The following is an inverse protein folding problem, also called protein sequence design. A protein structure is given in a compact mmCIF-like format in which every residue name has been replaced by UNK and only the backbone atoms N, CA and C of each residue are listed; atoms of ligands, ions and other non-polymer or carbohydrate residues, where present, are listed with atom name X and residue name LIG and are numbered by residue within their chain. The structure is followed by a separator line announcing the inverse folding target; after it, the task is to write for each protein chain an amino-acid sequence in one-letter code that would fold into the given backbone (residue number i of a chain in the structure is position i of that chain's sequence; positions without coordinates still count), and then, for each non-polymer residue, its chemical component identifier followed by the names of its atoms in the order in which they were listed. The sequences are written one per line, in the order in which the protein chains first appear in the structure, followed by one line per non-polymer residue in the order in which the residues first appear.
data_IF_491863122397
#
_entry.id   IF_491863122397
#
_cell.length_a   1.000
_cell.length_b   1.000
_cell.length_c   1.000
_cell.angle_alpha   90.00
_cell.angle_beta   90.00
_cell.angle_gamma   90.00
#
_symmetry.space_group_name_H-M   'P 1'
#
loop_
_entity.id
_entity.type
_entity.pdbx_description
1 polymer ?
#
# COMPACT_ATOMS: atom_id res chain seq x y z
N UNK A 1 -0.73 -3.07 -17.37
CA UNK A 1 -1.83 -4.15 -17.89
C UNK A 1 -0.57 -5.47 -17.62
N UNK A 2 -1.20 -6.35 -16.81
CA UNK A 2 -0.54 -7.44 -16.36
C UNK A 2 -0.95 -8.75 -17.39
N UNK A 3 0.08 -8.87 -18.55
CA UNK A 3 -0.19 -10.29 -20.23
C UNK A 3 -0.12 -11.58 -18.48
N UNK A 4 -0.81 -12.49 -18.35
CA UNK A 4 -0.81 -13.42 -17.65
C UNK A 4 -0.29 -14.65 -19.02
N UNK A 5 0.46 -15.55 -18.55
CA UNK A 5 1.07 -16.25 -19.79
C UNK A 5 0.05 -17.16 -20.25
N UNK A 6 -0.35 -17.78 -21.28
CA UNK A 6 -1.24 -18.62 -21.89
C UNK A 6 -0.52 -19.66 -22.18
N UNK A 7 -0.83 -20.45 -21.84
CA UNK A 7 -0.17 -22.24 -21.87
C UNK A 7 -1.00 -22.10 -23.37
N UNK A 8 0.30 -22.73 -24.47
CA UNK A 8 0.01 -23.35 -25.63
C UNK A 8 -0.34 -24.77 -25.81
N UNK A 9 -1.10 -25.44 -25.29
CA UNK A 9 -1.62 -26.89 -25.76
C UNK A 9 -1.97 -27.45 -27.30
N UNK A 10 -1.42 -28.73 -27.85
CA UNK A 10 -2.48 -28.77 -29.65
C UNK A 10 -4.17 -28.48 -29.51
N UNK A 11 -4.47 -28.17 -30.64
CA UNK A 11 -5.52 -27.80 -31.00
C UNK A 11 -6.99 -29.09 -30.88
N UNK A 12 -7.49 -29.50 -29.73
CA UNK A 12 -8.47 -30.49 -29.46
C UNK A 12 -8.61 -31.31 -27.91
N UNK A 13 -7.79 -31.20 -26.79
CA UNK A 13 -8.04 -31.32 -25.77
C UNK A 13 -8.99 -30.47 -24.63
N UNK A 14 -9.97 -30.93 -24.79
CA UNK A 14 -11.22 -30.17 -23.95
C UNK A 14 -10.15 -30.51 -22.40
N UNK A 15 -10.51 -29.28 -21.42
CA UNK A 15 -9.98 -29.20 -20.19
C UNK A 15 -10.85 -30.00 -18.98
N UNK A 16 -10.20 -31.46 -18.69
CA UNK A 16 -11.04 -32.74 -17.97
C UNK A 16 -11.65 -31.66 -16.86
N UNK A 17 -13.04 -31.88 -16.85
CA UNK A 17 -13.83 -31.00 -16.15
C UNK A 17 -13.32 -31.64 -14.41
N UNK A 18 -12.92 -30.75 -13.63
CA UNK A 18 -12.63 -30.87 -12.45
C UNK A 18 -13.89 -31.83 -11.44
N UNK A 19 -13.13 -32.09 -10.72
CA UNK A 19 -13.73 -33.34 -10.28
C UNK A 19 -14.47 -32.65 -9.27
N UNK A 20 -16.05 -33.13 -8.84
CA UNK A 20 -16.88 -32.58 -7.75
C UNK A 20 -16.51 -32.62 -6.42
N UNK A 21 -16.35 -31.78 -5.55
CA UNK A 21 -16.13 -31.74 -4.18
C UNK A 21 -16.88 -32.75 -3.43
N UNK A 22 -18.17 -33.44 -3.80
CA UNK A 22 -18.93 -34.42 -2.94
C UNK A 22 -18.14 -35.46 -3.31
N UNK A 23 -17.17 -35.84 -4.85
CA UNK A 23 -16.54 -37.34 -4.86
C UNK A 23 -15.43 -37.08 -4.00
N UNK A 24 -14.60 -36.18 -3.36
CA UNK A 24 -13.98 -36.08 -2.69
C UNK A 24 -13.74 -35.93 -0.91
N UNK A 25 -15.23 -35.97 -0.92
CA UNK A 25 -15.96 -36.05 1.12
C UNK A 25 -15.82 -37.59 1.02
N UNK A 26 -15.94 -38.44 0.56
CA UNK A 26 -16.40 -39.60 0.59
C UNK A 26 -15.63 -40.39 1.44
N UNK A 27 -15.09 -40.23 2.11
CA UNK A 27 -14.13 -41.28 3.28
C UNK A 27 -15.41 -42.62 3.91
N UNK A 28 -14.53 -43.58 3.62
CA UNK A 28 -14.98 -45.07 4.02
C UNK A 28 -15.97 -44.77 5.23
N UNK A 29 -16.89 -45.51 5.20
CA UNK A 29 -18.33 -45.43 6.25
C UNK A 29 -17.43 -46.04 7.57
N UNK A 30 -17.87 -45.10 9.11
CA UNK A 30 -17.48 -45.39 9.79
C UNK A 30 -17.84 -44.43 11.55
N UNK A 31 -18.71 -44.31 11.84
CA UNK A 31 -19.05 -43.78 13.29
C UNK A 31 -20.32 -42.24 13.81
N UNK A 32 -21.42 -42.69 14.30
CA UNK A 32 -22.46 -42.23 14.41
C UNK A 32 -22.01 -41.13 15.82
N UNK A 33 -22.62 -40.15 15.89
CA UNK A 33 -22.71 -39.20 16.87
C UNK A 33 -23.34 -37.85 16.72
N UNK A 34 -24.44 -38.03 16.94
CA UNK A 34 -25.35 -36.45 17.26
C UNK A 34 -24.92 -35.40 17.90
N UNK A 35 -25.48 -34.23 17.37
CA UNK A 35 -26.07 -32.98 18.24
C UNK A 35 -25.30 -31.71 17.98
N UNK A 36 -25.94 -30.10 17.81
CA UNK A 36 -26.28 -29.22 18.29
C UNK A 36 -25.53 -27.97 17.29
N UNK A 37 -26.60 -26.76 17.42
CA UNK A 37 -25.88 -25.55 16.62
C UNK A 37 -25.54 -24.64 17.42
N UNK A 38 -23.86 -24.01 17.20
CA UNK A 38 -23.20 -23.19 18.04
C UNK A 38 -23.12 -21.95 17.35
N UNK A 39 -24.06 -20.81 17.15
CA UNK A 39 -24.01 -19.50 16.48
C UNK A 39 -23.01 -18.64 17.18
N UNK A 40 -21.57 -18.59 16.17
CA UNK A 40 -20.64 -17.59 17.37
C UNK A 40 -20.62 -15.88 16.52
N UNK A 41 -21.24 -15.09 17.34
CA UNK A 41 -21.41 -13.63 17.30
C UNK A 41 -19.49 -13.56 17.94
N UNK A 42 -19.00 -12.91 17.21
CA UNK A 42 -17.69 -12.21 17.00
C UNK A 42 -17.60 -10.73 17.66
N UNK A 43 -17.03 -10.65 18.46
CA UNK A 43 -16.85 -9.71 19.43
C UNK A 43 -15.37 -9.37 20.09
N UNK A 44 -14.14 -8.58 19.73
CA UNK A 44 -12.96 -8.58 19.83
C UNK A 44 -12.57 -8.53 20.91
N UNK A 45 -12.74 -9.17 21.83
CA UNK A 45 -11.88 -8.44 23.52
C UNK A 45 -10.05 -8.98 23.26
N UNK A 46 -9.16 -8.18 23.26
CA UNK A 46 -7.57 -8.07 23.50
C UNK A 46 -8.02 -8.86 24.97
N UNK A 47 -7.31 -10.05 25.23
CA UNK A 47 -6.02 -10.51 26.23
C UNK A 47 -5.18 -11.70 25.57
N UNK A 48 -3.78 -10.80 26.38
CA UNK A 48 -2.81 -10.89 25.77
C UNK A 48 -2.38 -12.48 27.00
N UNK A 49 -1.93 -13.33 25.65
CA UNK A 49 -1.13 -14.84 25.75
C UNK A 49 -0.09 -14.81 27.19
N UNK A 50 -0.29 -15.42 27.61
CA UNK A 50 1.33 -15.70 27.89
C UNK A 50 2.30 -16.37 27.76
N UNK A 51 3.18 -16.25 27.19
CA UNK A 51 4.44 -16.82 26.60
C UNK A 51 4.33 -18.79 26.84
N UNK A 52 3.72 -19.36 26.02
CA UNK A 52 3.72 -20.86 26.20
C UNK A 52 5.60 -21.39 25.70
N UNK A 53 6.70 -21.47 26.62
CA UNK A 53 7.64 -22.35 26.50
C UNK A 53 7.08 -23.86 25.09
N UNK A 54 7.82 -23.29 23.67
CA UNK A 54 7.89 -24.69 22.75
C UNK A 54 8.80 -25.81 23.35
N UNK A 55 7.77 -26.64 23.13
CA UNK A 55 8.55 -28.04 23.90
C UNK A 55 9.60 -27.72 22.54
N UNK A 56 10.95 -28.16 22.84
CA UNK A 56 12.33 -28.89 22.38
C UNK A 56 11.90 -29.67 21.98
N UNK A 57 11.76 -30.44 20.59
CA UNK A 57 11.61 -31.66 20.20
C UNK A 57 13.47 -32.02 19.96
N UNK A 58 13.99 -32.81 20.18
CA UNK A 58 15.07 -33.48 19.75
C UNK A 58 14.81 -34.04 18.65
N UNK A 59 15.21 -33.43 17.29
CA UNK A 59 15.11 -33.67 15.90
C UNK A 59 16.16 -35.00 15.61
N UNK A 60 16.06 -36.13 16.45
CA UNK A 60 16.70 -37.44 15.81
C UNK A 60 16.67 -37.99 14.28
N UNK A 61 17.37 -38.30 13.53
CA UNK A 61 16.92 -38.59 12.22
C UNK A 61 16.51 -40.19 12.14
N UNK A 62 15.28 -40.34 12.51
CA UNK A 62 15.11 -42.19 12.83
C UNK A 62 15.45 -42.61 11.88
N UNK A 63 15.04 -42.44 10.35
CA UNK A 63 15.24 -43.11 9.24
C UNK A 63 16.66 -42.80 8.51
N UNK A 64 17.80 -42.48 9.20
CA UNK A 64 18.77 -42.23 8.35
C UNK A 64 18.95 -41.48 7.52
N UNK A 65 18.13 -40.56 7.41
CA UNK A 65 17.74 -39.44 5.62
C UNK A 65 19.11 -38.88 5.92
N UNK A 66 19.52 -38.56 6.90
CA UNK A 66 21.04 -37.47 6.82
C UNK A 66 22.18 -38.60 6.93
N UNK A 67 22.22 -39.29 7.17
CA UNK A 67 23.12 -40.56 6.66
C UNK A 67 23.06 -40.87 5.45
N UNK A 68 21.85 -40.86 4.97
CA UNK A 68 22.04 -41.06 3.18
C UNK A 68 22.32 -39.87 2.60
N UNK A 69 21.88 -39.14 2.66
CA UNK A 69 22.80 -37.73 2.23
C UNK A 69 24.25 -37.91 2.40
N UNK A 70 24.64 -37.86 3.37
CA UNK A 70 26.33 -38.10 3.48
C UNK A 70 26.67 -39.08 2.81
N UNK A 71 25.90 -40.36 2.18
CA UNK A 71 26.59 -41.24 1.43
C UNK A 71 26.56 -40.99 0.40
N UNK A 72 25.29 -40.65 -0.24
CA UNK A 72 25.16 -40.10 -1.48
C UNK A 72 26.18 -38.69 -2.07
N UNK A 73 26.55 -38.16 -1.14
CA UNK A 73 27.90 -36.76 -1.11
C UNK A 73 29.23 -37.63 -1.32
N UNK A 74 29.09 -38.44 -0.84
CA UNK A 74 30.58 -39.38 -1.28
C UNK A 74 30.86 -40.17 -2.61
N UNK A 75 29.81 -39.86 -3.18
CA UNK A 75 30.00 -40.34 -4.56
C UNK A 75 30.48 -39.65 -5.50
N UNK A 76 30.41 -38.68 -5.89
CA UNK A 76 30.38 -37.51 -6.26
C UNK A 76 31.86 -36.79 -6.97
N UNK A 77 32.58 -37.65 -7.79
CA UNK A 77 33.36 -36.57 -8.44
C UNK A 77 32.84 -35.92 -10.06
N UNK A 78 31.59 -35.93 -9.86
CA UNK A 78 30.69 -35.11 -10.71
C UNK A 78 30.05 -33.97 -10.38
N UNK A 79 29.95 -34.17 -8.76
CA UNK A 79 29.69 -32.71 -8.66
C UNK A 79 29.97 -31.31 -8.64
N UNK A 80 30.95 -30.92 -8.95
CA UNK A 80 31.61 -29.78 -8.78
C UNK A 80 31.41 -28.93 -10.44
N UNK A 81 30.97 -29.75 -11.30
CA UNK A 81 30.33 -28.98 -11.80
C UNK A 81 28.68 -28.55 -12.36
N UNK A 82 28.08 -29.43 -11.69
CA UNK A 82 26.95 -29.53 -11.28
C UNK A 82 26.17 -28.57 -10.10
N UNK A 83 27.12 -28.34 -8.73
CA UNK A 83 27.05 -27.04 -8.27
C UNK A 83 27.80 -25.37 -8.71
N UNK A 84 28.64 -25.59 -9.19
CA UNK A 84 29.01 -24.51 -10.03
C UNK A 84 27.49 -23.90 -11.04
N UNK A 85 27.21 -24.86 -11.69
CA UNK A 85 26.04 -24.38 -12.40
C UNK A 85 24.75 -24.39 -11.92
N UNK A 86 24.40 -24.84 -10.68
CA UNK A 86 23.72 -24.41 -9.94
C UNK A 86 23.87 -23.18 -9.36
N UNK A 87 24.81 -22.76 -8.57
CA UNK A 87 25.17 -21.18 -8.23
C UNK A 87 25.05 -20.04 -9.22
N UNK A 88 25.95 -20.55 -10.57
CA UNK A 88 25.21 -19.12 -11.81
C UNK A 88 24.13 -19.57 -11.67
N UNK A 89 23.30 -20.17 -11.67
CA UNK A 89 21.61 -20.09 -11.73
C UNK A 89 21.26 -18.96 -10.60
N UNK A 90 21.37 -19.36 -9.81
CA UNK A 90 21.21 -18.86 -8.40
C UNK A 90 21.38 -17.23 -8.25
N UNK A 91 22.97 -17.20 -8.82
CA UNK A 91 23.41 -16.03 -8.88
C UNK A 91 22.87 -15.15 -9.69
N UNK A 92 22.25 -15.56 -11.14
CA UNK A 92 20.99 -15.02 -11.94
C UNK A 92 19.84 -14.64 -11.46
N UNK A 93 19.02 -15.39 -10.95
CA UNK A 93 17.69 -15.49 -9.92
C UNK A 93 18.02 -14.67 -9.46
N UNK A 94 19.23 -14.31 -8.31
CA UNK A 94 19.16 -13.37 -7.72
C UNK A 94 19.45 -11.83 -8.21
N UNK A 95 20.24 -12.00 -9.33
CA UNK A 95 20.61 -10.57 -10.00
C UNK A 95 19.08 -9.73 -11.07
N UNK A 96 18.22 -11.19 -11.13
CA UNK A 96 16.74 -10.88 -11.67
C UNK A 96 16.28 -9.82 -10.79
N UNK A 97 16.04 -10.63 -9.30
CA UNK A 97 15.35 -10.28 -8.26
C UNK A 97 15.61 -8.89 -7.69
N UNK A 98 16.99 -8.93 -7.51
CA UNK A 98 17.51 -7.28 -6.86
C UNK A 98 17.17 -6.52 -8.09
N UNK A 99 17.19 -6.17 -9.46
CA UNK A 99 16.45 -5.61 -10.47
C UNK A 99 15.10 -5.50 -10.71
N UNK A 100 14.55 -6.17 -10.00
CA UNK A 100 12.98 -6.11 -9.74
C UNK A 100 12.94 -5.48 -8.47
N UNK A 101 13.31 -5.71 -7.70
CA UNK A 101 13.28 -4.46 -6.02
C UNK A 101 13.83 -3.33 -6.89
N UNK A 102 14.56 -3.07 -6.88
CA UNK A 102 15.61 -1.75 -7.43
C UNK A 102 14.39 -0.66 -8.34
N UNK A 103 13.90 -1.61 -9.26
CA UNK A 103 12.61 -0.80 -9.89
C UNK A 103 11.85 -0.16 -9.12
N UNK A 104 10.93 -0.99 -8.17
CA UNK A 104 10.00 -1.06 -7.18
C UNK A 104 10.67 -0.14 -6.43
N UNK A 105 11.27 -0.13 -5.81
CA UNK A 105 12.12 1.33 -4.64
C UNK A 105 12.25 2.29 -6.01
N UNK A 106 13.03 2.40 -7.10
CA UNK A 106 12.72 3.53 -8.02
C UNK A 106 11.32 4.35 -8.10
N UNK A 107 10.60 3.33 -7.99
CA UNK A 107 9.13 4.28 -8.58
C UNK A 107 8.54 4.68 -6.67
N UNK A 108 9.09 4.14 -5.33
CA UNK A 108 8.46 4.34 -3.93
C UNK A 108 9.17 5.45 -3.93
N UNK A 109 10.40 5.80 -4.56
CA UNK A 109 11.57 7.02 -4.11
C UNK A 109 10.67 8.29 -5.18
N UNK A 110 10.55 8.07 -6.39
CA UNK A 110 9.84 8.75 -7.51
C UNK A 110 8.37 9.25 -7.10
N UNK A 111 7.93 8.58 -6.29
CA UNK A 111 6.31 8.60 -5.90
C UNK A 111 6.47 9.60 -4.56
N UNK A 112 7.85 9.62 -3.65
CA UNK A 112 8.06 10.27 -2.50
C UNK A 112 8.63 11.91 -2.85
N UNK A 113 9.47 11.66 -3.81
CA UNK A 113 9.94 12.96 -4.31
C UNK A 113 9.34 13.81 -4.83
N UNK A 114 7.89 13.19 -5.57
CA UNK A 114 6.58 13.31 -6.67
C UNK A 114 5.87 14.49 -5.45
N UNK A 115 6.10 14.00 -4.25
CA UNK A 115 4.91 14.73 -2.98
C UNK A 115 5.36 15.72 -2.53
N UNK A 116 5.08 16.98 -2.46
CA UNK A 116 5.13 17.87 -2.06
C UNK A 116 4.90 18.48 -0.69
N UNK A 117 5.29 18.87 0.09
CA UNK A 117 4.57 19.31 1.45
C UNK A 117 3.95 20.70 1.54
N UNK A 118 2.65 20.68 2.01
CA UNK A 118 2.17 22.02 1.57
C UNK A 118 2.56 23.37 2.47
N UNK A 119 3.07 22.96 3.51
CA UNK A 119 3.70 24.19 4.26
C UNK A 119 4.91 24.60 3.68
N UNK A 120 5.99 23.79 3.85
CA UNK A 120 6.86 24.27 3.41
C UNK A 120 6.95 24.22 1.67
N UNK A 121 6.66 23.34 1.23
CA UNK A 121 6.30 23.41 -0.42
C UNK A 121 7.64 22.84 -1.57
N UNK A 122 8.37 21.70 -0.45
CA UNK A 122 9.52 21.25 -0.42
C UNK A 122 9.36 19.66 -0.88
N UNK A 123 9.73 19.23 -1.54
CA UNK A 123 9.53 17.61 -2.43
C UNK A 123 10.40 16.89 -1.03
N UNK A 124 9.53 15.72 -0.94
CA UNK A 124 10.04 14.57 -0.65
C UNK A 124 9.02 13.79 0.56
N UNK A 125 8.11 14.89 1.30
CA UNK A 125 7.94 14.83 2.12
C UNK A 125 6.59 15.25 2.37
N UNK A 126 5.23 14.93 3.09
CA UNK A 126 3.66 14.96 3.58
C UNK A 126 3.99 15.97 4.41
N UNK A 127 2.66 16.82 4.34
CA UNK A 127 2.31 17.68 5.29
C UNK A 127 3.08 17.14 7.40
N UNK A 128 2.35 15.98 7.37
CA UNK A 128 2.90 15.29 8.52
C UNK A 128 3.93 15.10 8.87
N UNK A 129 5.15 14.39 7.91
CA UNK A 129 6.16 14.45 8.00
C UNK A 129 7.19 15.82 7.86
N UNK A 130 6.57 16.92 8.14
CA UNK A 130 7.49 18.27 7.66
C UNK A 130 8.06 18.30 9.18
N UNK A 131 9.66 18.69 8.52
CA UNK A 131 10.49 19.14 9.43
C UNK A 131 10.04 20.59 10.44
N UNK A 132 9.16 21.71 9.19
CA UNK A 132 9.01 23.09 9.91
C UNK A 132 7.63 22.82 10.83
N UNK A 133 6.93 21.51 10.56
CA UNK A 133 5.25 21.37 11.38
C UNK A 133 6.14 21.18 12.57
N UNK A 134 7.07 20.01 12.92
CA UNK A 134 7.33 19.49 14.33
C UNK A 134 7.79 20.78 15.11
N UNK A 135 8.54 22.03 14.97
CA UNK A 135 8.78 23.34 15.35
C UNK A 135 7.36 24.34 15.81
N UNK A 136 6.41 23.89 15.20
CA UNK A 136 5.16 25.20 15.05
C UNK A 136 4.18 24.19 15.32
N UNK A 137 4.12 23.34 16.74
CA UNK A 137 2.94 22.92 17.02
C UNK A 137 1.72 23.27 17.01
N UNK A 138 1.46 24.62 16.71
CA UNK A 138 -0.18 24.94 16.48
C UNK A 138 -1.12 24.65 15.46
N UNK A 139 -0.22 24.30 14.57
CA UNK A 139 -0.78 23.64 13.07
C UNK A 139 -1.78 22.52 13.27
N UNK A 140 -2.81 22.19 14.07
CA UNK A 140 -3.85 21.18 14.30
C UNK A 140 -3.57 19.79 13.30
N UNK A 141 -2.52 19.52 13.06
CA UNK A 141 -2.30 18.12 12.06
C UNK A 141 -3.18 17.49 12.90
N UNK A 142 -4.55 16.50 11.86
CA UNK A 142 -5.18 15.44 12.53
C UNK A 142 -6.56 15.88 13.04
N UNK A 143 -6.89 16.89 12.84
CA UNK A 143 -8.08 17.46 13.63
C UNK A 143 -9.11 17.53 12.72
N UNK A 144 -9.95 16.95 12.45
CA UNK A 144 -11.19 16.90 11.48
C UNK A 144 -11.62 18.53 10.84
N UNK A 145 -10.86 19.01 9.71
CA UNK A 145 -11.23 20.64 9.71
C UNK A 145 -12.96 20.86 9.32
N UNK A 146 -13.72 19.51 9.10
CA UNK A 146 -15.25 20.30 9.35
C UNK A 146 -16.10 20.13 10.99
N UNK A 147 -15.61 19.79 11.78
CA UNK A 147 -16.20 19.57 13.18
C UNK A 147 -15.20 19.44 14.25
N UNK A 148 -14.01 19.87 14.02
CA UNK A 148 -12.82 19.88 15.03
C UNK A 148 -12.17 18.83 15.84
N UNK A 149 -13.02 17.53 15.64
CA UNK A 149 -12.02 16.45 16.52
C UNK A 149 -10.75 15.91 15.79
N UNK A 150 -10.44 14.97 16.58
CA UNK A 150 -9.02 14.05 16.20
C UNK A 150 -9.19 12.85 15.81
N UNK A 151 -10.62 12.91 16.10
CA UNK A 151 -10.26 10.40 15.95
C UNK A 151 -10.59 10.46 14.28
N UNK A 152 -10.89 11.63 13.48
CA UNK A 152 -11.25 11.42 12.16
C UNK A 152 -10.98 12.08 11.24
N UNK A 153 -10.52 12.13 9.69
CA UNK A 153 -10.33 13.16 8.67
C UNK A 153 -11.84 13.07 8.19
N UNK A 154 -11.47 14.68 7.27
CA UNK A 154 -12.75 15.29 6.79
C UNK A 154 -13.62 13.95 5.69
N UNK A 155 -13.10 12.82 5.57
CA UNK A 155 -13.77 11.81 4.58
C UNK A 155 -14.57 11.15 5.16
N UNK A 156 -14.36 11.02 6.46
CA UNK A 156 -14.99 9.94 7.20
C UNK A 156 -15.88 11.38 8.36
N UNK A 157 -15.95 12.48 8.34
CA UNK A 157 -16.41 13.06 9.21
C UNK A 157 -18.32 12.94 8.46
N UNK A 158 -19.08 12.34 9.75
CA UNK A 158 -20.54 12.90 9.08
C UNK A 158 -21.33 13.40 10.01
N UNK A 159 -20.42 14.47 10.65
CA UNK A 159 -21.02 15.68 11.36
C UNK A 159 -21.87 16.49 10.30
N UNK A 160 -22.65 17.36 10.56
CA UNK A 160 -23.73 18.23 9.05
C UNK A 160 -22.96 19.18 9.88
N UNK A 161 -22.30 20.32 9.26
CA UNK A 161 -22.11 21.86 9.40
C UNK A 161 -22.93 22.60 8.75
N UNK A 162 -22.85 23.16 9.87
CA UNK A 162 -24.09 24.65 8.80
C UNK A 162 -23.51 25.20 7.90
N UNK A 163 -24.39 25.74 7.08
CA UNK A 163 -23.48 26.25 5.74
C UNK A 163 -23.16 27.66 6.35
N UNK A 164 -23.89 28.06 6.93
CA UNK A 164 -23.37 29.73 7.40
C UNK A 164 -22.01 30.19 8.06
N UNK A 165 -21.73 28.85 8.48
CA UNK A 165 -20.27 28.98 9.33
C UNK A 165 -19.43 28.63 8.44
N UNK A 166 -19.32 28.61 7.00
CA UNK A 166 -18.48 28.20 5.99
C UNK A 166 -17.93 26.39 6.17
N UNK A 167 -17.90 26.06 4.70
CA UNK A 167 -17.31 24.68 4.33
C UNK A 167 -16.44 23.88 5.40
N UNK A 168 -15.76 25.01 6.11
CA UNK A 168 -14.40 24.34 7.00
C UNK A 168 -14.15 25.47 7.84
N UNK A 169 -14.62 25.76 8.97
CA UNK A 169 -14.84 26.00 10.18
C UNK A 169 -13.58 26.47 11.30
N UNK A 170 -12.74 24.66 10.96
CA UNK A 170 -11.71 24.32 11.87
C UNK A 170 -10.09 24.17 10.89
N UNK A 171 -10.63 24.41 9.69
CA UNK A 171 -9.01 24.34 8.47
C UNK A 171 -8.39 25.98 9.21
N UNK A 172 -7.37 25.74 9.38
CA UNK A 172 -5.78 27.01 9.46
C UNK A 172 -5.51 26.71 8.33
N UNK A 173 -5.39 28.33 7.36
CA UNK A 173 -4.79 28.21 5.91
C UNK A 173 -3.13 28.48 5.96
N UNK A 174 -2.40 26.84 5.65
CA UNK A 174 -0.88 26.93 5.35
C UNK A 174 -0.25 28.33 4.76
N UNK A 175 -1.70 29.19 3.93
CA UNK A 175 -0.85 30.01 3.37
C UNK A 175 -0.66 31.86 4.40
N UNK A 176 -2.21 31.92 4.69
CA UNK A 176 -2.12 32.96 5.44
C UNK A 176 -2.55 32.69 6.84
N UNK A 177 -2.41 31.73 7.27
CA UNK A 177 -2.91 30.97 8.74
C UNK A 177 -4.30 31.71 9.49
N UNK A 178 -4.86 32.13 8.86
CA UNK A 178 -6.42 32.47 8.98
C UNK A 178 -7.46 31.00 9.21
N UNK A 179 -8.52 31.12 9.81
CA UNK A 179 -9.34 30.02 10.00
C UNK A 179 -10.27 29.82 9.55
N UNK A 180 -11.04 29.20 8.37
CA UNK A 180 -12.02 29.19 8.05
C UNK A 180 -12.17 28.38 6.13
N UNK A 181 -10.88 28.47 5.84
CA UNK A 181 -10.64 27.59 4.80
C UNK A 181 -9.50 26.64 4.42
N UNK A 182 -9.77 26.33 2.87
CA UNK A 182 -8.10 25.60 2.58
C UNK A 182 -7.07 26.54 2.16
N UNK A 183 -5.46 25.83 2.18
CA UNK A 183 -4.67 27.00 1.13
C UNK A 183 -5.21 27.01 -0.74
N UNK A 184 -6.38 25.95 -1.03
CA UNK A 184 -6.25 26.22 -2.29
C UNK A 184 -7.89 27.06 -2.43
N UNK A 185 -8.37 27.23 -1.57
CA UNK A 185 -9.79 28.28 -1.87
C UNK A 185 -9.31 29.78 -0.62
N UNK A 186 -7.99 30.01 -0.47
CA UNK A 186 -7.31 31.00 -0.03
C UNK A 186 -6.93 32.57 -1.23
N UNK A 187 -7.80 33.66 -0.32
CA UNK A 187 -8.06 34.43 -1.31
C UNK A 187 -6.78 35.32 -1.54
N UNK A 188 -6.02 35.18 -0.63
CA UNK A 188 -4.31 35.70 -0.68
C UNK A 188 -3.63 34.74 -0.51
N UNK A 189 -3.42 34.11 -1.72
CA UNK A 189 -2.39 33.44 -2.19
C UNK A 189 -0.99 34.26 -2.86
N UNK A 190 0.26 34.37 -2.01
CA UNK A 190 1.42 34.89 -3.20
C UNK A 190 1.80 34.02 -3.93
N UNK A 191 1.76 32.57 -3.48
CA UNK A 191 2.88 31.71 -4.25
C UNK A 191 1.39 31.28 -5.15
N UNK A 192 0.29 30.84 -4.91
CA UNK A 192 -0.34 30.59 -5.86
C UNK A 192 -0.87 28.90 -6.04
N UNK A 193 -1.71 28.72 -6.49
CA UNK A 193 -2.18 26.76 -6.52
C UNK A 193 -0.91 25.79 -6.99
N UNK A 194 -0.09 26.04 -7.74
CA UNK A 194 1.06 25.50 -8.18
C UNK A 194 1.81 24.86 -7.17
N UNK A 195 2.68 23.68 -6.89
CA UNK A 195 3.52 23.04 -5.70
C UNK A 195 4.55 23.70 -6.13
N UNK A 196 5.36 24.11 -6.89
CA UNK A 196 6.56 24.66 -7.04
C UNK A 196 6.15 26.36 -7.26
N UNK A 197 4.94 26.91 -6.76
CA UNK A 197 4.21 28.40 -6.35
C UNK A 197 4.24 28.55 -8.34
N UNK A 198 3.71 29.60 -8.50
CA UNK A 198 3.74 29.86 -9.73
C UNK A 198 1.93 30.74 -10.33
N UNK A 199 2.23 31.23 -11.19
CA UNK A 199 0.77 31.78 -11.87
C UNK A 199 0.45 31.20 -13.38
N UNK A 200 -0.95 30.78 -13.44
CA UNK A 200 -1.36 30.42 -14.60
C UNK A 200 -1.06 31.31 -15.91
N UNK A 201 0.15 30.61 -16.42
CA UNK A 201 1.35 31.29 -17.92
C UNK A 201 0.12 31.18 -19.37
N UNK A 202 -1.28 31.72 -18.98
CA UNK A 202 -1.69 32.69 -19.75
C UNK A 202 -2.24 33.93 -19.75
N UNK A 203 -2.82 33.81 -18.44
CA UNK A 203 -3.36 34.76 -18.17
C UNK A 203 -2.80 35.51 -16.86
N UNK A 204 -1.61 34.84 -16.32
CA UNK A 204 -0.65 35.22 -15.12
C UNK A 204 -1.74 35.28 -13.45
N UNK A 205 -3.01 34.88 -13.43
CA UNK A 205 -3.79 34.71 -12.67
C UNK A 205 -3.42 33.36 -11.65
N UNK A 206 -2.97 33.94 -10.13
CA UNK A 206 -2.74 32.50 -9.21
C UNK A 206 -3.70 31.69 -8.95
N UNK A 207 -5.03 31.71 -9.44
CA UNK A 207 -6.28 31.08 -8.67
C UNK A 207 -6.77 30.44 -9.20
N UNK A 208 -6.12 29.91 -10.39
CA UNK A 208 -6.70 28.68 -11.20
C UNK A 208 -5.50 28.49 -11.78
N UNK A 209 -5.58 26.57 -11.90
CA UNK A 209 -4.57 26.28 -13.00
C UNK A 209 -5.26 26.49 -14.51
N UNK A 210 -4.14 26.46 -15.40
CA UNK A 210 -3.75 26.69 -16.80
C UNK A 210 -5.06 25.68 -17.42
N UNK A 211 -5.79 24.35 -17.15
CA UNK A 211 -7.00 23.92 -17.16
C UNK A 211 -7.98 24.30 -17.47
N UNK A 212 -7.97 25.33 -16.45
CA UNK A 212 -9.56 25.80 -16.03
C UNK A 212 -9.25 27.42 -16.14
N UNK A 213 -8.40 27.80 -17.15
CA UNK A 213 -8.15 29.16 -17.70
C UNK A 213 -9.35 29.65 -18.62
N UNK A 214 -10.02 31.06 -18.22
CA UNK A 214 -11.13 31.65 -18.93
C UNK A 214 -10.62 31.75 -20.45
N UNK A 215 -9.41 32.43 -20.34
CA UNK A 215 -8.87 32.70 -21.32
C UNK A 215 -8.81 31.75 -22.36
N UNK A 216 -8.46 30.12 -21.71
CA UNK A 216 -7.95 29.44 -22.61
C UNK A 216 -9.67 28.21 -23.18
N UNK A 217 -10.33 28.62 -22.24
CA UNK A 217 -12.01 27.85 -22.53
C UNK A 217 -12.33 29.11 -23.68
N UNK A 218 -11.90 30.67 -23.59
CA UNK A 218 -12.40 31.06 -24.92
C UNK A 218 -11.50 30.75 -26.46
N UNK A 219 -10.59 30.28 -26.13
CA UNK A 219 -9.88 30.40 -27.55
C UNK A 219 -9.67 28.81 -27.77
N UNK A 220 -10.38 27.88 -27.46
CA UNK A 220 -11.03 26.63 -27.77
C UNK A 220 -12.33 26.80 -28.65
N UNK A 221 -13.21 27.84 -27.91
CA UNK A 221 -14.62 27.76 -28.79
C UNK A 221 -14.86 28.13 -30.38
N UNK A 222 -13.33 28.98 -30.62
CA UNK A 222 -12.99 29.05 -32.42
C UNK A 222 -12.35 28.70 -33.12
#
# INVERSE_FOLDING_TARGET
MTRWARRNGPPGEKALEATPWEEMAGGPEGREGRAGPLSLKKEPEKRKKKNKKKKDYLNEDVNGFAAYLQQSSRGGELAEAETAGFEKEVAIALKRDKRREDRRLKRQEMKKNAMVCFHCREPGHGVADCPAVLESQDMGTGICYRCGSTEHDISKCKAKVDPAVGAFPYAKCFICGEMGHLSRSCPDNPKGLYAEGGCCKLCGSVEHFKKDCPEKQNAGEM
#
